data_IF_104989551914
#
_entry.id   IF_104989551914
#
_cell.length_a   1.000
_cell.length_b   1.000
_cell.length_c   1.000
_cell.angle_alpha   90.00
_cell.angle_beta   90.00
_cell.angle_gamma   90.00
#
_symmetry.space_group_name_H-M   'P 1'
#
loop_
_entity.id
_entity.type
_entity.pdbx_description
1 polymer ?
#
# COMPACT_ATOMS: atom_id res chain seq x y z
N UNK A 1 8.83 12.25 -6.48
CA UNK A 1 10.11 12.33 -5.12
C UNK A 1 9.44 12.62 -4.24
N UNK A 2 8.39 13.71 -3.91
CA UNK A 2 7.81 13.84 -2.68
C UNK A 2 7.69 12.66 -1.68
N UNK A 3 6.70 11.96 -2.40
CA UNK A 3 6.44 10.76 -1.57
C UNK A 3 7.44 9.82 -0.81
N UNK A 4 8.44 9.43 -1.65
CA UNK A 4 9.74 9.01 -1.13
C UNK A 4 10.44 9.25 0.16
N UNK A 5 10.60 10.48 -0.13
CA UNK A 5 11.33 11.41 0.89
C UNK A 5 10.52 11.30 2.00
N UNK A 6 9.57 12.05 2.09
CA UNK A 6 8.48 11.75 3.11
C UNK A 6 8.41 10.37 4.00
N UNK A 7 7.87 9.13 3.24
CA UNK A 7 8.24 7.74 3.48
C UNK A 7 9.47 7.93 4.17
N UNK A 8 10.53 8.21 3.82
CA UNK A 8 11.81 7.67 4.05
C UNK A 8 12.16 8.40 5.37
N UNK A 9 11.88 9.56 5.57
CA UNK A 9 11.66 10.80 7.04
C UNK A 9 10.84 10.18 8.17
N UNK A 10 9.92 9.74 7.61
CA UNK A 10 8.85 8.94 8.45
C UNK A 10 9.91 7.71 9.44
N UNK A 11 10.04 6.69 8.47
CA UNK A 11 10.78 5.65 8.76
C UNK A 11 12.18 5.78 9.41
N UNK A 12 12.76 6.73 8.99
CA UNK A 12 13.93 6.93 9.93
C UNK A 12 13.34 7.39 11.12
N UNK A 13 12.72 8.38 11.20
CA UNK A 13 12.38 8.68 12.54
C UNK A 13 11.88 8.06 13.68
N UNK A 14 11.71 6.16 13.06
CA UNK A 14 11.09 5.41 13.74
C UNK A 14 9.12 5.76 14.08
N UNK A 15 8.75 6.34 13.18
CA UNK A 15 7.14 6.74 13.41
C UNK A 15 6.41 5.63 13.00
N UNK A 16 7.22 5.14 11.43
CA UNK A 16 6.24 3.45 11.10
C UNK A 16 6.88 2.21 11.64
N UNK A 17 6.23 1.45 11.77
CA UNK A 17 6.16 -0.15 12.35
C UNK A 17 6.34 -1.20 10.74
N UNK A 18 5.67 0.00 9.78
CA UNK A 18 5.30 -1.13 8.33
C UNK A 18 5.56 -0.03 7.41
N UNK A 19 6.40 -0.26 6.47
CA UNK A 19 6.05 0.58 5.21
C UNK A 19 5.98 -0.23 3.89
N UNK A 20 5.07 -0.12 3.45
CA UNK A 20 4.66 -1.23 2.14
C UNK A 20 5.24 -0.26 0.95
N UNK A 21 5.54 -0.55 -0.05
CA UNK A 21 5.63 0.37 -1.61
C UNK A 21 5.13 -0.52 -2.82
N UNK A 22 4.34 0.31 -3.23
CA UNK A 22 3.36 -0.60 -4.44
C UNK A 22 3.42 0.30 -5.60
N UNK A 23 4.21 -0.35 -6.64
CA UNK A 23 3.81 -0.11 -7.71
C UNK A 23 2.50 -0.52 -8.16
N UNK A 24 1.84 0.96 -8.38
CA UNK A 24 0.40 0.69 -8.44
C UNK A 24 -0.24 1.22 -10.26
N UNK A 25 0.71 0.04 -11.29
CA UNK A 25 0.49 0.72 -12.32
C UNK A 25 -0.65 -0.27 -12.83
N UNK A 26 -1.11 -1.58 -12.03
CA UNK A 26 -2.27 -2.01 -12.30
C UNK A 26 -3.19 -2.72 -11.02
N UNK A 27 -4.20 -3.05 -11.37
CA UNK A 27 -5.00 -3.67 -10.20
C UNK A 27 -4.10 -5.13 -10.02
N UNK A 28 -3.51 -6.10 -11.06
CA UNK A 28 -2.37 -7.66 -10.66
C UNK A 28 -1.79 -7.14 -10.03
N UNK A 29 -0.53 -5.88 -10.28
CA UNK A 29 0.27 -5.01 -8.88
C UNK A 29 -0.42 -4.91 -8.03
N UNK A 30 -1.03 -4.14 -7.62
CA UNK A 30 -1.53 -3.81 -6.45
C UNK A 30 -1.84 -5.20 -5.74
N UNK A 31 -2.95 -6.12 -6.39
CA UNK A 31 -2.54 -7.17 -5.76
C UNK A 31 -1.37 -8.42 -5.04
N UNK A 32 -0.76 -8.47 -6.01
CA UNK A 32 0.65 -9.22 -6.15
C UNK A 32 1.40 -8.43 -4.53
N UNK A 33 1.63 -6.80 -4.57
CA UNK A 33 2.23 -6.44 -3.66
C UNK A 33 1.39 -7.02 -2.52
N UNK A 34 0.35 -6.32 -2.12
CA UNK A 34 -0.47 -6.34 -1.36
C UNK A 34 -0.38 -8.09 -0.51
N UNK A 35 -0.16 -9.20 -1.31
CA UNK A 35 -0.47 -10.75 -0.75
C UNK A 35 1.30 -11.21 -0.72
N UNK A 36 1.95 -10.47 -0.94
CA UNK A 36 3.46 -10.67 -0.92
C UNK A 36 3.99 -9.91 0.43
N UNK A 37 3.17 -8.47 0.89
CA UNK A 37 3.29 -7.89 2.30
C UNK A 37 2.71 -8.78 3.75
N UNK A 38 1.63 -9.77 3.41
CA UNK A 38 1.20 -9.97 4.27
C UNK A 38 2.07 -11.62 4.19
N UNK A 39 2.41 -12.24 3.35
CA UNK A 39 3.42 -13.76 3.33
C UNK A 39 4.67 -13.40 4.01
N UNK A 40 5.28 -11.58 3.83
CA UNK A 40 6.83 -11.24 4.67
C UNK A 40 6.14 -11.21 5.76
N UNK A 41 4.77 -10.95 6.32
CA UNK A 41 4.56 -10.47 7.47
C UNK A 41 4.43 -11.68 8.73
N UNK A 42 3.52 -12.77 8.04
CA UNK A 42 3.24 -13.84 8.95
C UNK A 42 4.15 -15.04 8.25
N UNK A 43 4.59 -14.99 7.74
CA UNK A 43 5.21 -16.35 7.22
C UNK A 43 4.88 -17.15 6.38
N UNK A 44 3.62 -16.72 5.67
CA UNK A 44 2.72 -17.75 5.09
C UNK A 44 2.29 -17.16 3.70
N UNK A 45 2.75 -17.66 2.62
CA UNK A 45 2.04 -17.62 1.27
C UNK A 45 0.96 -17.94 1.07
N UNK A 46 0.35 -16.82 0.49
CA UNK A 46 -1.64 -16.95 0.43
C UNK A 46 -1.60 -18.05 -1.02
N UNK A 47 -2.92 -18.57 -0.97
CA UNK A 47 -2.90 -19.18 -2.64
C UNK A 47 -2.72 -18.48 -3.70
N UNK A 48 -3.79 -17.47 -3.59
CA UNK A 48 -3.28 -16.43 -4.90
C UNK A 48 -3.12 -15.20 -3.90
N UNK A 49 -3.16 -13.86 -5.24
CA UNK A 49 -2.54 -12.77 -4.76
C UNK A 49 -4.29 -12.07 -4.08
N UNK A 50 -5.35 -12.12 -4.67
CA UNK A 50 -6.68 -11.64 -4.41
C UNK A 50 -6.98 -12.39 -2.83
N UNK A 51 -6.48 -13.52 -2.41
CA UNK A 51 -7.03 -14.08 -1.07
C UNK A 51 -5.53 -12.95 -0.12
N UNK A 52 -4.24 -12.99 -0.51
CA UNK A 52 -3.34 -12.43 -0.05
C UNK A 52 -3.45 -10.87 0.38
N UNK A 53 -4.33 -10.38 -0.67
CA UNK A 53 -4.61 -8.99 -0.42
C UNK A 53 -5.76 -8.65 0.51
N UNK A 54 -6.81 -9.67 0.55
CA UNK A 54 -7.83 -9.74 1.59
C UNK A 54 -7.19 -9.97 2.73
N UNK A 55 -6.10 -11.08 3.33
CA UNK A 55 -5.82 -11.14 4.27
C UNK A 55 -4.85 -10.12 4.84
N UNK A 56 -4.28 -9.22 3.59
CA UNK A 56 -3.36 -8.18 4.25
C UNK A 56 -4.36 -6.79 4.12
N UNK A 57 -5.11 -6.59 4.19
CA UNK A 57 -5.92 -5.71 4.46
C UNK A 57 -6.76 -5.81 5.43
N UNK A 58 -7.23 -7.31 5.96
CA UNK A 58 -7.94 -7.87 6.80
C UNK A 58 -7.07 -7.22 7.97
N UNK A 59 -5.87 -7.74 8.06
CA UNK A 59 -4.78 -7.92 8.80
C UNK A 59 -4.73 -5.91 9.62
N UNK A 60 -4.93 -5.17 8.38
CA UNK A 60 -4.72 -3.72 8.92
C UNK A 60 -6.26 -3.47 9.12
N UNK A 61 -6.85 -3.96 9.57
CA UNK A 61 -7.80 -3.89 10.41
C UNK A 61 -8.09 -3.62 11.69
N UNK A 62 -9.06 -3.04 12.34
CA UNK A 62 -8.65 -2.49 14.18
C UNK A 62 -9.63 -3.94 14.26
N UNK A 63 -8.38 -4.97 15.41
CA UNK A 63 -8.49 -5.69 16.49
C UNK A 63 -7.94 -7.26 15.03
N UNK A 64 -7.24 -6.94 14.03
CA UNK A 64 -6.65 -7.76 13.38
C UNK A 64 -4.62 -8.03 13.47
N UNK A 65 -4.70 -8.90 13.54
CA UNK A 65 -2.88 -8.76 13.63
C UNK A 65 -2.34 -7.64 13.65
N UNK A 66 -2.40 -6.73 12.81
CA UNK A 66 -1.71 -5.28 12.77
C UNK A 66 -2.60 -4.40 13.54
N UNK A 67 -3.18 -4.44 14.29
CA UNK A 67 -4.39 -3.67 14.72
C UNK A 67 -3.87 -2.22 15.64
N UNK A 68 -2.59 -2.37 15.99
CA UNK A 68 -1.78 -1.07 16.76
C UNK A 68 -0.42 -1.07 16.12
N UNK A 69 -0.01 -1.45 15.09
CA UNK A 69 0.82 -1.21 13.93
C UNK A 69 0.43 0.23 13.14
N UNK A 70 1.92 1.11 13.43
CA UNK A 70 2.01 2.22 12.30
C UNK A 70 2.47 2.28 10.96
N UNK A 71 1.33 2.03 10.35
CA UNK A 71 1.78 1.89 9.02
C UNK A 71 1.80 3.07 7.44
N UNK A 72 2.82 2.85 7.22
CA UNK A 72 2.80 3.78 5.76
C UNK A 72 1.82 3.04 4.63
N UNK A 73 1.61 2.84 3.66
CA UNK A 73 1.32 2.17 2.35
C UNK A 73 1.46 3.29 1.32
N UNK A 74 2.44 3.29 0.62
CA UNK A 74 2.45 4.38 -0.47
C UNK A 74 1.93 3.30 -1.94
N UNK A 75 1.11 3.79 -2.80
CA UNK A 75 0.48 3.10 -3.93
C UNK A 75 0.84 4.26 -4.85
N UNK A 76 2.35 3.97 -5.38
CA UNK A 76 3.26 4.74 -6.12
C UNK A 76 2.97 4.37 -8.01
N UNK A 77 2.40 5.73 -8.48
CA UNK A 77 1.96 5.48 -9.77
C UNK A 77 0.75 5.10 -10.72
N UNK A 78 -0.18 5.14 -9.56
CA UNK A 78 -1.71 4.78 -9.77
C UNK A 78 -2.19 5.61 -11.07
N UNK A 79 -2.70 4.18 -11.78
CA UNK A 79 -3.06 4.88 -13.26
C UNK A 79 -4.33 5.17 -13.46
N UNK A 80 -5.33 3.77 -13.09
CA UNK A 80 -6.75 3.89 -12.89
C UNK A 80 -6.90 3.75 -11.71
N UNK A 81 -7.89 4.48 -11.05
CA UNK A 81 -8.70 5.40 -9.89
C UNK A 81 -9.20 3.54 -9.31
N UNK A 82 -10.38 2.77 -10.14
CA UNK A 82 -11.16 1.75 -10.80
C UNK A 82 -9.91 0.60 -10.26
N UNK A 83 -8.65 0.82 -10.10
CA UNK A 83 -8.09 -0.50 -9.89
C UNK A 83 -8.07 -0.56 -8.45
N UNK A 84 -8.18 0.35 -7.82
CA UNK A 84 -8.44 0.00 -6.55
C UNK A 84 -9.75 0.05 -5.80
N UNK A 85 -10.85 -0.78 -6.58
CA UNK A 85 -12.17 -0.81 -5.48
C UNK A 85 -11.61 -1.63 -5.27
N UNK A 86 -12.19 -2.15 -3.49
CA UNK A 86 -12.17 -2.85 -2.73
C UNK A 86 -10.70 -3.34 -2.33
N UNK A 87 -9.54 -2.50 -2.65
CA UNK A 87 -8.24 -2.20 -2.82
C UNK A 87 -7.58 -1.52 -1.39
N UNK A 88 -8.67 -0.49 -1.19
CA UNK A 88 -8.05 1.02 0.13
C UNK A 88 -7.90 0.53 0.85
N UNK A 89 -6.81 0.62 1.73
CA UNK A 89 -6.50 0.29 2.95
C UNK A 89 -7.11 0.91 3.87
N UNK A 90 -7.64 0.33 4.93
CA UNK A 90 -8.55 0.95 6.11
C UNK A 90 -8.41 2.41 6.47
N UNK A 91 -8.96 3.15 6.59
CA UNK A 91 -8.82 4.30 7.19
C UNK A 91 -8.38 4.17 8.44
N UNK A 92 -7.47 5.11 9.43
CA UNK A 92 -7.27 4.80 10.22
C UNK A 92 -6.00 5.56 11.31
N UNK A 93 -6.07 6.29 12.37
CA UNK A 93 -5.62 7.26 13.03
C UNK A 93 -3.91 7.25 13.05
N UNK A 94 -3.67 6.03 12.90
CA UNK A 94 -2.11 5.52 13.17
C UNK A 94 -1.52 4.61 11.67
N UNK A 95 -2.64 4.69 10.69
CA UNK A 95 -2.14 4.09 9.36
C UNK A 95 -2.54 5.32 8.31
N UNK A 96 -1.30 5.16 7.47
CA UNK A 96 -1.89 6.36 6.49
C UNK A 96 -1.72 5.39 4.97
N UNK A 97 -2.46 6.07 3.76
CA UNK A 97 -2.29 5.60 2.22
C UNK A 97 -1.72 6.81 1.99
N UNK A 98 -0.75 6.65 0.92
CA UNK A 98 0.10 7.95 0.24
C UNK A 98 -0.39 7.24 -1.05
N UNK A 99 -1.14 7.94 -2.39
CA UNK A 99 -1.54 7.42 -3.79
C UNK A 99 -0.52 9.11 -4.17
N UNK A 100 0.26 8.07 -5.51
CA UNK A 100 0.88 9.08 -6.48
C UNK A 100 0.60 8.81 -7.68
N UNK A 101 -0.05 9.52 -8.59
CA UNK A 101 -0.78 9.47 -9.76
C UNK A 101 -0.06 9.56 -11.46
N UNK A 102 -0.31 8.89 -12.27
CA UNK A 102 0.95 8.99 -13.04
C UNK A 102 0.00 10.60 -13.93
N UNK A 103 -0.36 11.83 -13.73
CA UNK A 103 -0.88 12.45 -14.90
C UNK A 103 -0.26 12.45 -16.04
N UNK A 104 -0.66 12.00 -17.13
CA UNK A 104 -0.10 12.21 -18.66
C UNK A 104 -0.10 13.26 -18.94
N UNK A 105 -0.75 14.45 -18.39
CA UNK A 105 -0.94 15.79 -18.65
C UNK A 105 0.09 16.44 -18.72
N UNK A 106 1.23 16.53 -18.36
CA UNK A 106 2.10 17.21 -18.41
C UNK A 106 3.64 17.10 -19.78
N UNK A 107 3.18 15.72 -20.66
CA UNK A 107 3.72 15.90 -21.90
C UNK A 107 3.00 16.03 -23.06
N UNK A 108 2.36 16.99 -23.43
CA UNK A 108 1.75 17.10 -24.22
C UNK A 108 1.47 19.32 -24.18
N UNK A 109 2.54 19.69 -24.30
CA UNK A 109 3.13 21.41 -24.54
C UNK A 109 4.45 21.12 -25.01
N UNK A 110 4.82 21.47 -26.16
CA UNK A 110 5.92 21.33 -27.09
C UNK A 110 5.93 21.25 -28.11
#
# INVERSE_FOLDING_TARGET
QLAAKEARTAWQAGQLDLLVWVTAGSRVEILTAYARAIAEITGSDPADPEQGAREFLAWLRPGGGGGAVRWLIVLDGLVDPDDLRGLWPPDRPVGRTLVTTWRRDLAREG
#
